data_IF_063974961416
#
_entry.id   IF_063974961416
#
_cell.length_a   1.000
_cell.length_b   1.000
_cell.length_c   1.000
_cell.angle_alpha   90.00
_cell.angle_beta   90.00
_cell.angle_gamma   90.00
#
_symmetry.space_group_name_H-M   'P 1'
#
loop_
_entity.id
_entity.type
_entity.pdbx_description
1 polymer ?
#
# COMPACT_ATOMS: atom_id res chain seq x y z
N UNK A 1 0.03 5.03 14.75
CA UNK A 1 -0.04 3.97 15.37
C UNK A 1 1.75 3.66 15.32
N UNK A 2 2.36 2.56 15.80
CA UNK A 2 3.51 2.56 15.86
C UNK A 2 4.07 1.06 15.21
N UNK A 3 4.33 1.46 13.63
CA UNK A 3 5.00 0.10 12.97
C UNK A 3 6.11 0.12 12.60
N UNK A 4 6.51 -1.25 13.41
CA UNK A 4 8.32 -1.11 13.18
C UNK A 4 8.55 -1.70 11.56
N UNK A 5 9.64 -1.21 11.34
CA UNK A 5 10.43 -0.95 10.42
C UNK A 5 9.02 -1.09 8.88
N UNK A 6 8.38 -0.04 8.47
CA UNK A 6 7.16 0.49 7.84
C UNK A 6 7.16 1.87 7.52
N UNK A 7 6.84 2.17 6.53
CA UNK A 7 6.35 3.84 6.65
C UNK A 7 7.36 4.69 5.56
N UNK A 8 8.71 3.95 5.89
CA UNK A 8 9.76 4.63 5.28
C UNK A 8 10.31 3.85 4.37
N UNK A 9 10.71 4.40 2.56
CA UNK A 9 11.91 3.82 1.88
C UNK A 9 13.47 3.52 2.71
N UNK A 10 13.52 2.84 3.20
CA UNK A 10 14.79 2.58 3.48
C UNK A 10 15.21 1.18 3.49
N UNK A 11 16.52 0.80 3.30
CA UNK A 11 17.31 -0.65 3.71
C UNK A 11 16.70 -1.19 5.08
N UNK A 12 16.86 -2.53 4.85
CA UNK A 12 15.72 -3.09 5.94
C UNK A 12 14.11 -2.75 6.24
N UNK A 13 13.39 -1.86 6.10
CA UNK A 13 12.25 -1.96 6.03
C UNK A 13 11.27 -3.04 4.99
N UNK A 14 10.37 -3.33 5.38
CA UNK A 14 9.37 -3.90 4.94
C UNK A 14 8.67 -3.34 3.45
N UNK A 15 8.92 -3.84 2.37
CA UNK A 15 8.63 -3.28 1.22
C UNK A 15 7.27 -3.29 0.89
N UNK A 16 6.74 -2.37 1.91
CA UNK A 16 5.65 -1.92 1.50
C UNK A 16 5.31 -0.44 0.36
N UNK A 17 5.14 -0.53 -0.93
CA UNK A 17 5.55 0.61 -1.61
C UNK A 17 3.89 0.87 -2.79
N UNK A 18 4.51 2.27 -3.20
CA UNK A 18 3.32 2.44 -4.12
C UNK A 18 4.12 3.05 -5.50
N UNK A 19 4.12 3.08 -6.14
CA UNK A 19 4.25 3.78 -7.66
C UNK A 19 2.74 4.47 -7.75
N UNK A 20 2.95 5.66 -7.85
CA UNK A 20 1.88 6.87 -8.62
C UNK A 20 2.49 7.85 -9.46
N UNK A 21 1.51 7.89 -10.20
CA UNK A 21 1.60 9.06 -11.35
C UNK A 21 1.46 11.11 -10.42
N UNK A 22 2.57 11.29 -10.23
CA UNK A 22 2.01 12.34 -9.39
C UNK A 22 1.26 13.45 -10.41
N UNK A 23 0.94 13.44 -11.47
CA UNK A 23 -0.12 14.22 -12.63
C UNK A 23 -1.35 14.04 -12.64
N UNK A 24 -1.45 12.37 -12.23
CA UNK A 24 -2.55 11.74 -12.75
C UNK A 24 -3.37 11.15 -11.10
N UNK A 25 -2.61 11.05 -10.26
CA UNK A 25 -2.75 10.63 -9.11
C UNK A 25 -4.15 11.06 -8.31
N UNK A 26 -5.60 10.51 -8.03
CA UNK A 26 -7.04 11.00 -7.80
C UNK A 26 -7.42 9.48 -6.76
N UNK A 27 -7.88 10.34 -6.37
CA UNK A 27 -9.13 9.76 -5.88
C UNK A 27 -10.18 9.10 -6.85
N UNK A 28 -10.79 9.81 -7.36
CA UNK A 28 -12.03 9.77 -8.20
C UNK A 28 -13.56 9.14 -7.38
N UNK A 29 -13.40 9.54 -5.97
CA UNK A 29 -14.64 8.87 -5.15
C UNK A 29 -15.35 10.05 -5.09
N UNK A 30 -16.43 10.15 -4.70
CA UNK A 30 -17.12 11.26 -4.08
C UNK A 30 -18.67 10.93 -3.60
N UNK A 31 -19.42 11.72 -2.88
CA UNK A 31 -20.84 11.07 -2.34
C UNK A 31 -21.68 10.22 -3.07
N UNK A 32 -21.84 10.38 -4.18
CA UNK A 32 -22.79 9.77 -5.21
C UNK A 32 -22.09 8.79 -5.75
N UNK A 33 -20.66 8.87 -5.78
CA UNK A 33 -19.81 7.22 -6.14
C UNK A 33 -18.88 7.15 -5.57
N UNK A 34 -19.24 6.42 -4.24
CA UNK A 34 -17.91 6.48 -2.76
C UNK A 34 -17.34 5.09 -3.66
N UNK A 35 -17.47 4.05 -4.39
CA UNK A 35 -16.99 3.26 -4.96
C UNK A 35 -15.97 3.12 -6.10
N UNK A 36 -15.97 4.51 -6.61
CA UNK A 36 -15.06 4.38 -7.82
C UNK A 36 -13.87 4.42 -7.33
N UNK A 37 -12.81 3.66 -8.33
CA UNK A 37 -11.38 3.44 -8.05
C UNK A 37 -10.44 4.71 -8.32
N UNK A 38 -9.26 4.68 -7.37
CA UNK A 38 -8.59 5.67 -7.78
C UNK A 38 -7.79 5.43 -9.31
N UNK A 39 -7.02 7.05 -9.91
CA UNK A 39 -6.37 6.86 -10.85
C UNK A 39 -4.97 6.99 -10.40
N UNK A 40 -4.00 6.83 -11.95
CA UNK A 40 -2.67 7.14 -10.85
C UNK A 40 -1.55 6.24 -10.21
N UNK A 41 -2.31 4.89 -9.55
CA UNK A 41 -1.51 4.39 -9.12
C UNK A 41 -1.44 2.98 -9.73
N UNK A 42 -0.72 2.85 -10.77
CA UNK A 42 -0.08 1.48 -11.90
C UNK A 42 0.30 0.54 -10.95
N UNK A 43 1.29 0.87 -9.49
CA UNK A 43 1.74 -0.55 -8.99
C UNK A 43 1.60 -0.54 -7.35
N UNK A 44 1.54 -1.49 -6.67
CA UNK A 44 1.41 -1.29 -5.08
C UNK A 44 1.63 -2.41 -5.03
N UNK A 45 2.84 -2.95 -4.13
CA UNK A 45 3.68 -4.18 -3.42
C UNK A 45 3.32 -4.11 -1.90
N UNK A 46 3.31 -4.88 -1.27
CA UNK A 46 2.80 -5.10 0.08
C UNK A 46 3.86 -6.06 0.57
N UNK A 47 4.62 -6.14 1.09
CA UNK A 47 5.80 -6.90 1.64
C UNK A 47 6.86 -7.42 0.41
N UNK A 48 7.09 -6.56 -0.93
CA UNK A 48 7.83 -7.12 -1.63
C UNK A 48 6.95 -7.53 -2.64
N UNK A 49 5.64 -7.40 -3.13
CA UNK A 49 5.16 -8.17 -3.84
C UNK A 49 3.76 -7.53 -4.26
N UNK A 50 3.60 -7.77 -5.98
CA UNK A 50 2.60 -6.47 -6.61
C UNK A 50 1.03 -7.46 -6.01
N UNK A 51 0.66 -6.13 -5.21
CA UNK A 51 -0.93 -6.50 -4.97
C UNK A 51 -2.01 -6.05 -6.24
N UNK A 52 -1.22 -4.76 -6.96
CA UNK A 52 -1.88 -4.39 -8.06
C UNK A 52 -0.56 -4.18 -9.04
N UNK A 53 -0.53 -4.57 -9.73
CA UNK A 53 0.03 -4.28 -11.05
C UNK A 53 -0.46 -4.08 -12.17
N UNK A 54 0.02 -3.23 -13.16
CA UNK A 54 -0.10 -2.56 -14.23
C UNK A 54 -1.74 -1.82 -14.01
N UNK A 55 -1.75 -1.41 -13.19
CA UNK A 55 -3.35 -0.86 -12.45
C UNK A 55 -4.35 -1.65 -12.09
N UNK A 56 -4.04 -3.34 -12.48
CA UNK A 56 -5.22 -4.47 -12.38
C UNK A 56 -4.66 -5.21 -10.77
N UNK A 57 -5.54 -5.23 -10.18
CA UNK A 57 -5.28 -6.15 -8.86
C UNK A 57 -5.71 -7.43 -9.08
N UNK A 58 -4.15 -8.10 -8.17
CA UNK A 58 -3.72 -9.31 -8.45
C UNK A 58 -4.72 -10.14 -7.44
N UNK A 59 -4.14 -11.71 -7.62
CA UNK A 59 -5.00 -12.81 -6.35
C UNK A 59 -3.73 -12.59 -5.63
N UNK A 60 -3.19 -12.18 -5.58
CA UNK A 60 -1.82 -11.90 -4.23
C UNK A 60 -2.31 -11.01 -2.54
N UNK A 61 -2.40 -12.23 -2.17
CA UNK A 61 -2.59 -11.96 -0.63
C UNK A 61 -1.27 -11.37 0.49
N UNK A 62 -0.89 -10.73 0.00
CA UNK A 62 0.29 -10.46 0.91
C UNK A 62 0.68 -9.71 2.48
N UNK A 63 -1.00 -9.51 3.20
CA UNK A 63 -1.25 -8.45 3.82
C UNK A 63 -0.27 -9.86 5.25
N UNK A 64 0.18 -9.38 6.65
CA UNK A 64 0.36 -9.33 7.73
C UNK A 64 -0.35 -9.26 8.62
N UNK A 65 -0.88 -10.06 9.93
CA UNK A 65 -1.42 -9.01 10.84
C UNK A 65 0.03 -8.47 11.79
N UNK A 66 -0.21 -7.14 12.30
CA UNK A 66 0.71 -6.42 12.87
C UNK A 66 0.12 -6.27 14.34
N UNK A 67 1.21 -7.44 14.97
CA UNK A 67 1.44 -7.24 16.45
C UNK A 67 2.10 -6.10 16.69
N UNK A 68 1.40 -5.89 18.01
CA UNK A 68 2.49 -5.07 19.30
C UNK A 68 3.53 -6.32 20.23
N UNK A 69 4.51 -6.03 19.88
CA UNK A 69 5.34 -6.54 20.32
C UNK A 69 5.54 -6.03 21.81
N UNK A 70 4.77 -6.74 22.78
CA UNK A 70 5.56 -5.65 24.33
C UNK A 70 6.80 -5.07 24.24
N UNK A 71 7.09 -3.80 24.95
CA UNK A 71 8.44 -3.43 25.13
C UNK A 71 9.07 -4.70 25.93
N UNK A 72 9.99 -5.16 26.29
CA UNK A 72 10.94 -5.56 27.87
C UNK A 72 10.79 -4.47 28.57
N UNK A 73 10.36 -4.89 29.69
CA UNK A 73 10.28 -3.94 30.73
C UNK A 73 11.74 -4.30 31.47
#
# INVERSE_FOLDING_TARGET
LRLPNRGLVREGYVADLVLFDPATVASGATYARPRTLPTGIPHVLVGGRFVIEDGSRTDVLAGRAIRRTPVPR
#
